data_IF_758007933943
#
_entry.id   IF_758007933943
#
_cell.length_a   1.000
_cell.length_b   1.000
_cell.length_c   1.000
_cell.angle_alpha   90.00
_cell.angle_beta   90.00
_cell.angle_gamma   90.00
#
_symmetry.space_group_name_H-M   'P 1'
#
loop_
_entity.id
_entity.type
_entity.pdbx_description
1 polymer ?
2 water ?
#
# COMPACT_ATOMS: atom_id res chain seq x y z
N UNK A 17 29.43 -1.86 -3.85
CA UNK A 17 29.06 -0.96 -4.93
C UNK A 17 27.70 -1.36 -5.49
N UNK A 18 26.80 -1.75 -4.58
CA UNK A 18 25.44 -2.10 -4.94
C UNK A 18 24.52 -1.86 -3.77
N UNK A 19 23.23 -1.72 -4.08
CA UNK A 19 22.22 -1.44 -3.07
C UNK A 19 20.88 -2.06 -3.43
N UNK A 20 19.98 -1.27 -4.01
CA UNK A 20 18.62 -1.69 -4.31
C UNK A 20 18.46 -1.78 -5.83
N UNK A 21 18.73 -2.97 -6.37
CA UNK A 21 18.45 -3.30 -7.75
C UNK A 21 17.14 -4.08 -7.89
N UNK A 22 16.25 -3.93 -6.93
CA UNK A 22 14.97 -4.62 -6.83
C UNK A 22 13.90 -3.86 -7.61
N UNK A 23 12.87 -4.57 -8.08
CA UNK A 23 11.75 -3.91 -8.74
C UNK A 23 10.74 -3.28 -7.79
N UNK A 24 11.01 -3.29 -6.48
CA UNK A 24 10.04 -2.80 -5.50
C UNK A 24 9.68 -1.35 -5.79
N UNK A 25 10.68 -0.52 -6.12
CA UNK A 25 10.42 0.89 -6.38
C UNK A 25 9.55 1.08 -7.61
N UNK A 26 9.89 0.40 -8.71
CA UNK A 26 9.11 0.54 -9.93
C UNK A 26 7.72 -0.07 -9.77
N UNK A 27 7.62 -1.19 -9.04
CA UNK A 27 6.32 -1.78 -8.78
C UNK A 27 5.43 -0.82 -7.99
N UNK A 28 6.01 -0.13 -7.01
CA UNK A 28 5.23 0.85 -6.24
C UNK A 28 4.80 2.01 -7.12
N UNK A 29 5.67 2.47 -8.01
CA UNK A 29 5.30 3.56 -8.91
C UNK A 29 4.21 3.13 -9.89
N UNK A 30 4.23 1.86 -10.31
CA UNK A 30 3.22 1.39 -11.26
C UNK A 30 1.86 1.22 -10.58
N UNK A 31 1.84 0.65 -9.37
CA UNK A 31 0.58 0.46 -8.68
C UNK A 31 -0.01 1.79 -8.21
N UNK A 32 0.82 2.83 -8.08
CA UNK A 32 0.30 4.15 -7.74
C UNK A 32 -0.37 4.80 -8.94
N UNK A 33 0.22 4.65 -10.13
CA UNK A 33 -0.42 5.17 -11.34
C UNK A 33 -1.68 4.39 -11.67
N UNK A 34 -1.68 3.08 -11.42
CA UNK A 34 -2.86 2.27 -11.69
C UNK A 34 -4.02 2.66 -10.77
N UNK A 35 -3.72 2.98 -9.51
CA UNK A 35 -4.77 3.40 -8.59
C UNK A 35 -5.27 4.80 -8.96
N UNK A 36 -4.36 5.69 -9.37
CA UNK A 36 -4.77 7.03 -9.78
C UNK A 36 -5.71 6.98 -10.97
N UNK A 37 -5.40 6.14 -11.96
CA UNK A 37 -6.27 6.02 -13.13
C UNK A 37 -7.58 5.33 -12.77
N UNK A 38 -7.52 4.33 -11.90
CA UNK A 38 -8.72 3.59 -11.52
C UNK A 38 -9.62 4.39 -10.58
N UNK A 39 -9.05 5.32 -9.81
CA UNK A 39 -9.85 6.10 -8.88
C UNK A 39 -10.78 7.07 -9.60
N UNK A 40 -10.45 7.45 -10.84
CA UNK A 40 -11.32 8.36 -11.59
C UNK A 40 -12.67 7.72 -11.86
N UNK A 41 -12.68 6.44 -12.24
CA UNK A 41 -13.94 5.76 -12.50
C UNK A 41 -14.78 5.57 -11.26
N UNK A 42 -14.15 5.34 -10.11
CA UNK A 42 -14.89 5.18 -8.87
C UNK A 42 -15.33 6.51 -8.28
N UNK A 43 -14.59 7.59 -8.56
CA UNK A 43 -15.05 8.91 -8.14
C UNK A 43 -16.29 9.32 -8.92
N UNK A 44 -16.34 8.99 -10.22
CA UNK A 44 -17.52 9.32 -11.02
C UNK A 44 -18.74 8.53 -10.56
N UNK A 45 -18.54 7.30 -10.08
CA UNK A 45 -19.67 6.50 -9.62
C UNK A 45 -20.26 7.07 -8.34
N UNK A 46 -19.42 7.41 -7.37
CA UNK A 46 -19.91 7.85 -6.07
C UNK A 46 -20.29 9.32 -6.05
N UNK A 47 -19.76 10.13 -6.97
CA UNK A 47 -20.27 11.49 -7.10
C UNK A 47 -21.65 11.50 -7.74
N UNK A 48 -21.92 10.56 -8.65
CA UNK A 48 -23.26 10.42 -9.18
C UNK A 48 -24.25 9.90 -8.15
N UNK A 49 -23.80 9.01 -7.26
CA UNK A 49 -24.65 8.56 -6.17
C UNK A 49 -24.85 9.66 -5.14
N UNK A 50 -23.83 10.50 -4.92
CA UNK A 50 -23.97 11.62 -4.00
C UNK A 50 -24.96 12.65 -4.52
N UNK A 51 -25.04 12.81 -5.85
CA UNK A 51 -26.00 13.74 -6.42
C UNK A 51 -27.43 13.29 -6.16
N UNK A 52 -27.68 11.98 -6.21
CA UNK A 52 -29.02 11.47 -5.95
C UNK A 52 -29.40 11.62 -4.48
N UNK A 53 -28.44 11.42 -3.58
CA UNK A 53 -28.74 11.52 -2.15
C UNK A 53 -28.95 12.97 -1.73
N UNK A 54 -28.18 13.89 -2.32
CA UNK A 54 -28.33 15.31 -2.03
C UNK A 54 -29.55 15.93 -2.69
N UNK A 55 -30.33 15.16 -3.43
CA UNK A 55 -31.58 15.64 -4.01
C UNK A 55 -32.81 14.88 -3.54
N UNK A 56 -32.67 13.61 -3.17
CA UNK A 56 -33.81 12.80 -2.74
C UNK A 56 -33.59 12.12 -1.40
N UNK A 57 -32.40 11.58 -1.15
CA UNK A 57 -32.15 10.76 0.02
C UNK A 57 -32.01 11.57 1.29
N UNK A 58 -31.52 10.89 2.32
CA UNK A 58 -31.36 11.52 3.63
C UNK A 58 -30.17 12.47 3.61
N UNK A 59 -30.30 13.66 4.20
CA UNK A 59 -29.17 14.60 4.19
C UNK A 59 -27.99 14.14 5.04
N UNK A 60 -28.26 13.55 6.21
CA UNK A 60 -27.17 13.06 7.05
C UNK A 60 -26.43 11.90 6.40
N UNK A 61 -27.14 11.08 5.61
CA UNK A 61 -26.47 10.02 4.86
C UNK A 61 -25.55 10.61 3.79
N UNK A 62 -26.03 11.62 3.06
CA UNK A 62 -25.22 12.23 2.01
C UNK A 62 -24.03 12.97 2.59
N UNK A 63 -24.16 13.51 3.80
CA UNK A 63 -23.03 14.21 4.42
C UNK A 63 -21.87 13.26 4.68
N UNK A 64 -22.17 12.06 5.19
CA UNK A 64 -21.12 11.07 5.42
C UNK A 64 -20.43 10.70 4.12
N UNK A 65 -21.19 10.53 3.04
CA UNK A 65 -20.58 10.21 1.76
C UNK A 65 -19.78 11.38 1.21
N UNK A 66 -20.26 12.61 1.43
CA UNK A 66 -19.53 13.78 0.96
C UNK A 66 -18.20 13.93 1.69
N UNK A 67 -18.22 13.82 3.02
CA UNK A 67 -16.98 13.93 3.79
C UNK A 67 -16.03 12.78 3.46
N UNK A 68 -16.57 11.58 3.25
CA UNK A 68 -15.73 10.45 2.87
C UNK A 68 -15.05 10.70 1.53
N UNK A 69 -15.79 11.23 0.55
CA UNK A 69 -15.19 11.56 -0.73
C UNK A 69 -14.16 12.68 -0.60
N UNK A 70 -14.39 13.63 0.30
CA UNK A 70 -13.42 14.69 0.52
C UNK A 70 -12.10 14.14 1.05
N UNK A 71 -12.18 13.18 1.98
CA UNK A 71 -10.97 12.59 2.54
C UNK A 71 -10.21 11.79 1.49
N UNK A 72 -10.91 11.19 0.53
CA UNK A 72 -10.22 10.48 -0.55
C UNK A 72 -9.54 11.47 -1.48
N UNK A 73 -10.17 12.63 -1.71
CA UNK A 73 -9.56 13.65 -2.55
C UNK A 73 -8.22 14.11 -1.98
N UNK A 74 -8.13 14.21 -0.66
CA UNK A 74 -6.85 14.56 -0.04
C UNK A 74 -5.84 13.43 -0.20
N UNK A 75 -6.30 12.18 -0.07
CA UNK A 75 -5.40 11.04 -0.25
C UNK A 75 -4.93 10.94 -1.70
N UNK A 76 -5.80 11.28 -2.65
CA UNK A 76 -5.39 11.30 -4.05
C UNK A 76 -4.34 12.37 -4.28
N UNK A 77 -4.53 13.55 -3.69
CA UNK A 77 -3.55 14.62 -3.85
C UNK A 77 -2.21 14.28 -3.23
N UNK A 78 -2.22 13.66 -2.05
CA UNK A 78 -0.97 13.24 -1.43
C UNK A 78 -0.30 12.12 -2.21
N UNK A 79 -1.08 11.33 -2.95
CA UNK A 79 -0.51 10.25 -3.74
C UNK A 79 0.22 10.79 -4.97
N UNK A 80 -0.42 11.71 -5.69
CA UNK A 80 0.18 12.25 -6.90
C UNK A 80 1.32 13.21 -6.60
N UNK A 81 1.35 13.81 -5.41
CA UNK A 81 2.48 14.66 -5.05
C UNK A 81 3.70 13.83 -4.72
N UNK A 82 3.52 12.74 -3.96
CA UNK A 82 4.61 11.81 -3.71
C UNK A 82 5.04 11.08 -4.98
N UNK A 83 4.15 10.94 -5.96
CA UNK A 83 4.53 10.33 -7.22
C UNK A 83 5.49 11.22 -8.00
N UNK A 84 5.28 12.54 -7.95
CA UNK A 84 6.18 13.46 -8.62
C UNK A 84 7.52 13.55 -7.89
N UNK A 85 7.48 13.62 -6.56
CA UNK A 85 8.72 13.70 -5.79
C UNK A 85 9.55 12.43 -5.93
N UNK A 86 8.90 11.29 -6.16
CA UNK A 86 9.64 10.05 -6.40
C UNK A 86 10.16 9.98 -7.82
N UNK A 87 9.39 10.49 -8.79
CA UNK A 87 9.86 10.51 -10.17
C UNK A 87 10.98 11.53 -10.36
N UNK A 88 10.90 12.67 -9.66
CA UNK A 88 11.96 13.66 -9.76
C UNK A 88 13.26 13.15 -9.14
N UNK A 89 13.17 12.56 -7.95
CA UNK A 89 14.36 12.05 -7.29
C UNK A 89 15.01 10.91 -8.07
N UNK A 90 14.28 10.27 -8.98
CA UNK A 90 14.87 9.24 -9.83
C UNK A 90 15.43 9.81 -11.13
N UNK A 91 14.89 10.93 -11.61
CA UNK A 91 15.47 11.58 -12.78
C UNK A 91 16.77 12.29 -12.44
N UNK A 92 16.85 12.87 -11.24
CA UNK A 92 18.08 13.53 -10.82
C UNK A 92 19.18 12.52 -10.50
N UNK A 93 18.80 11.30 -10.12
CA UNK A 93 19.75 10.26 -9.81
C UNK A 93 20.01 10.04 -8.34
N UNK A 94 19.02 10.28 -7.47
CA UNK A 94 19.15 10.09 -6.03
C UNK A 94 18.08 9.10 -5.58
N UNK A 95 18.34 7.80 -5.69
CA UNK A 95 17.35 6.81 -5.24
C UNK A 95 17.10 6.84 -3.74
N UNK A 96 18.05 7.33 -2.94
CA UNK A 96 17.87 7.34 -1.49
C UNK A 96 16.89 8.43 -1.06
N UNK A 97 16.75 9.49 -1.85
CA UNK A 97 15.85 10.58 -1.49
C UNK A 97 14.38 10.21 -1.71
N UNK A 98 14.10 9.31 -2.65
CA UNK A 98 12.73 8.92 -2.97
C UNK A 98 12.23 7.77 -2.12
N UNK A 99 13.07 7.21 -1.24
CA UNK A 99 12.63 6.09 -0.41
C UNK A 99 11.50 6.53 0.52
N UNK A 100 11.62 7.73 1.09
CA UNK A 100 10.55 8.26 1.92
C UNK A 100 9.28 8.52 1.14
N UNK A 101 9.40 8.94 -0.12
CA UNK A 101 8.22 9.17 -0.94
C UNK A 101 7.56 7.85 -1.32
N UNK A 102 8.36 6.81 -1.58
CA UNK A 102 7.80 5.51 -1.92
C UNK A 102 7.05 4.92 -0.73
N UNK A 103 7.55 5.15 0.48
CA UNK A 103 6.83 4.71 1.67
C UNK A 103 5.51 5.46 1.79
N UNK A 104 5.53 6.77 1.53
CA UNK A 104 4.28 7.53 1.51
C UNK A 104 3.43 7.15 0.30
N UNK A 105 4.06 6.72 -0.79
CA UNK A 105 3.31 6.32 -1.98
C UNK A 105 2.38 5.15 -1.68
N UNK A 106 2.91 4.10 -1.06
CA UNK A 106 2.08 2.95 -0.70
C UNK A 106 1.09 3.33 0.39
N UNK A 107 1.43 4.31 1.23
CA UNK A 107 0.52 4.71 2.29
C UNK A 107 -0.78 5.30 1.75
N UNK A 108 -0.67 6.20 0.77
CA UNK A 108 -1.86 6.77 0.17
C UNK A 108 -2.55 5.79 -0.78
N UNK A 109 -1.80 4.87 -1.38
CA UNK A 109 -2.42 3.81 -2.16
C UNK A 109 -3.29 2.94 -1.27
N UNK A 110 -2.82 2.67 -0.05
CA UNK A 110 -3.62 1.87 0.88
C UNK A 110 -4.87 2.62 1.33
N UNK A 111 -4.74 3.92 1.63
CA UNK A 111 -5.89 4.68 2.09
C UNK A 111 -6.98 4.74 1.02
N UNK A 112 -6.58 4.89 -0.24
CA UNK A 112 -7.56 4.97 -1.32
C UNK A 112 -8.23 3.62 -1.54
N UNK A 113 -7.43 2.55 -1.61
CA UNK A 113 -7.99 1.22 -1.83
C UNK A 113 -8.86 0.79 -0.65
N UNK A 114 -8.49 1.18 0.57
CA UNK A 114 -9.26 0.76 1.74
C UNK A 114 -10.59 1.50 1.84
N UNK A 115 -10.64 2.76 1.40
CA UNK A 115 -11.87 3.53 1.52
C UNK A 115 -12.91 3.07 0.51
N UNK A 116 -12.52 2.96 -0.76
CA UNK A 116 -13.46 2.50 -1.78
C UNK A 116 -13.91 1.07 -1.52
N UNK A 117 -13.08 0.28 -0.84
CA UNK A 117 -13.49 -1.07 -0.47
C UNK A 117 -14.60 -1.06 0.58
N UNK A 118 -14.59 -0.05 1.46
CA UNK A 118 -15.67 0.06 2.44
C UNK A 118 -16.95 0.57 1.79
N UNK A 119 -16.82 1.47 0.81
CA UNK A 119 -18.00 1.98 0.11
C UNK A 119 -18.71 0.86 -0.65
N UNK A 120 -17.95 0.02 -1.35
CA UNK A 120 -18.52 -1.12 -2.05
C UNK A 120 -18.67 -2.32 -1.11
N UNK B 21 0.48 -2.16 -16.18
CA UNK B 21 -0.35 -2.68 -17.26
C UNK B 21 -1.02 -3.99 -16.84
N UNK B 22 -0.79 -4.38 -15.58
CA UNK B 22 -1.30 -5.57 -14.93
C UNK B 22 -2.45 -5.21 -13.99
N UNK B 23 -3.38 -6.14 -13.73
CA UNK B 23 -4.45 -5.85 -12.77
C UNK B 23 -3.90 -5.45 -11.41
N UNK B 24 -4.61 -4.53 -10.74
CA UNK B 24 -4.13 -3.98 -9.48
C UNK B 24 -4.02 -5.08 -8.42
N UNK B 25 -4.94 -6.04 -8.45
CA UNK B 25 -4.86 -7.15 -7.50
C UNK B 25 -3.62 -8.00 -7.76
N UNK B 26 -3.24 -8.15 -9.03
CA UNK B 26 -2.03 -8.90 -9.35
C UNK B 26 -0.78 -8.10 -9.00
N UNK B 27 -0.83 -6.78 -9.19
CA UNK B 27 0.31 -5.94 -8.85
C UNK B 27 0.56 -5.90 -7.35
N UNK B 28 -0.50 -5.95 -6.54
CA UNK B 28 -0.32 -5.98 -5.10
C UNK B 28 0.25 -7.32 -4.64
N UNK B 29 -0.11 -8.41 -5.31
CA UNK B 29 0.49 -9.70 -4.98
C UNK B 29 1.96 -9.75 -5.39
N UNK B 30 2.32 -9.07 -6.48
CA UNK B 30 3.71 -9.06 -6.92
C UNK B 30 4.58 -8.24 -5.98
N UNK B 31 4.14 -7.03 -5.64
CA UNK B 31 4.93 -6.17 -4.77
C UNK B 31 5.05 -6.75 -3.37
N UNK B 32 4.11 -7.61 -2.96
CA UNK B 32 4.22 -8.25 -1.66
C UNK B 32 5.20 -9.41 -1.67
N UNK B 33 5.32 -10.11 -2.80
CA UNK B 33 6.29 -11.20 -2.89
C UNK B 33 7.72 -10.67 -2.89
N UNK B 34 7.96 -9.57 -3.60
CA UNK B 34 9.30 -9.00 -3.64
C UNK B 34 9.69 -8.38 -2.31
N UNK B 35 8.76 -7.64 -1.68
CA UNK B 35 9.04 -7.06 -0.37
C UNK B 35 9.26 -8.16 0.66
N UNK B 36 8.52 -9.26 0.55
CA UNK B 36 8.72 -10.37 1.48
C UNK B 36 10.08 -11.02 1.30
N UNK B 37 10.59 -11.07 0.07
CA UNK B 37 11.91 -11.64 -0.16
C UNK B 37 13.01 -10.75 0.42
N UNK B 38 12.96 -9.45 0.11
CA UNK B 38 14.00 -8.54 0.58
C UNK B 38 13.98 -8.40 2.10
N UNK B 39 12.79 -8.28 2.69
CA UNK B 39 12.69 -8.11 4.13
C UNK B 39 13.07 -9.39 4.87
N UNK B 40 12.86 -10.55 4.26
CA UNK B 40 13.26 -11.80 4.90
C UNK B 40 14.77 -11.99 4.81
N UNK B 41 15.36 -11.68 3.65
CA UNK B 41 16.81 -11.73 3.54
C UNK B 41 17.50 -10.69 4.38
N UNK B 42 16.89 -9.51 4.53
CA UNK B 42 17.45 -8.49 5.40
C UNK B 42 17.45 -8.94 6.85
N UNK B 43 16.40 -9.65 7.28
CA UNK B 43 16.34 -10.14 8.65
C UNK B 43 17.33 -11.28 8.86
N UNK B 44 17.46 -12.17 7.87
CA UNK B 44 18.45 -13.24 7.97
C UNK B 44 19.87 -12.67 8.03
N UNK B 45 20.10 -11.53 7.38
CA UNK B 45 21.40 -10.88 7.44
C UNK B 45 21.66 -10.30 8.83
N UNK B 46 20.68 -9.56 9.37
CA UNK B 46 20.84 -8.97 10.69
C UNK B 46 20.98 -10.04 11.77
N UNK B 47 20.19 -11.11 11.67
CA UNK B 47 20.22 -12.13 12.72
C UNK B 47 21.51 -12.94 12.67
N UNK B 48 22.07 -13.15 11.48
CA UNK B 48 23.33 -13.87 11.36
C UNK B 48 24.52 -13.10 11.88
N UNK B 49 24.39 -11.79 12.05
CA UNK B 49 25.46 -10.95 12.57
C UNK B 49 25.31 -10.67 14.06
N UNK B 50 24.11 -10.29 14.49
CA UNK B 50 23.87 -9.85 15.86
C UNK B 50 23.44 -10.98 16.80
N UNK B 51 23.11 -12.15 16.27
CA UNK B 51 22.69 -13.27 17.11
C UNK B 51 23.56 -14.50 16.88
N UNK B 61 11.93 -9.20 30.47
CA UNK B 61 12.40 -8.34 29.40
C UNK B 61 13.78 -8.77 28.91
N UNK B 62 14.20 -8.24 27.77
CA UNK B 62 15.49 -8.56 27.18
C UNK B 62 16.11 -7.28 26.64
N UNK B 63 17.20 -7.42 25.90
CA UNK B 63 17.87 -6.27 25.31
C UNK B 63 17.01 -5.65 24.21
N UNK B 64 17.19 -4.34 24.02
CA UNK B 64 16.42 -3.63 23.01
C UNK B 64 16.72 -4.11 21.59
N UNK B 65 17.90 -4.69 21.36
CA UNK B 65 18.19 -5.24 20.04
C UNK B 65 17.34 -6.48 19.77
N UNK B 66 17.15 -7.33 20.78
CA UNK B 66 16.30 -8.50 20.62
C UNK B 66 14.85 -8.10 20.38
N UNK B 67 14.38 -7.06 21.06
CA UNK B 67 13.00 -6.60 20.88
C UNK B 67 12.78 -6.11 19.45
N UNK B 68 13.70 -5.29 18.94
CA UNK B 68 13.57 -4.79 17.58
C UNK B 68 13.66 -5.92 16.56
N UNK B 69 14.45 -6.96 16.86
CA UNK B 69 14.61 -8.06 15.92
C UNK B 69 13.31 -8.85 15.76
N UNK B 70 12.76 -9.35 16.87
CA UNK B 70 11.52 -10.11 16.77
C UNK B 70 10.34 -9.25 16.34
N UNK B 71 10.41 -7.93 16.58
CA UNK B 71 9.40 -7.04 16.02
C UNK B 71 9.44 -7.04 14.50
N UNK B 72 10.64 -7.04 13.93
CA UNK B 72 10.77 -7.16 12.48
C UNK B 72 10.39 -8.56 12.02
N UNK B 73 10.73 -9.57 12.82
CA UNK B 73 10.37 -10.94 12.45
C UNK B 73 8.86 -11.13 12.42
N UNK B 74 8.15 -10.54 13.38
CA UNK B 74 6.69 -10.64 13.39
C UNK B 74 6.07 -9.83 12.25
N UNK B 75 6.68 -8.70 11.89
CA UNK B 75 6.17 -7.93 10.75
C UNK B 75 6.31 -8.72 9.45
N UNK B 76 7.39 -9.50 9.33
CA UNK B 76 7.54 -10.37 8.16
C UNK B 76 6.51 -11.50 8.21
N UNK B 77 6.20 -11.99 9.42
CA UNK B 77 5.20 -13.04 9.54
C UNK B 77 3.82 -12.57 9.14
N UNK B 78 3.42 -11.38 9.59
CA UNK B 78 2.11 -10.84 9.22
C UNK B 78 2.01 -10.58 7.73
N UNK B 79 3.11 -10.19 7.08
CA UNK B 79 3.08 -10.00 5.63
C UNK B 79 2.98 -11.34 4.91
N UNK B 80 3.68 -12.36 5.39
CA UNK B 80 3.65 -13.66 4.73
C UNK B 80 2.28 -14.31 4.89
N UNK B 81 1.69 -14.22 6.09
CA UNK B 81 0.36 -14.79 6.30
C UNK B 81 -0.68 -14.04 5.48
N UNK B 82 -0.54 -12.72 5.35
CA UNK B 82 -1.45 -11.96 4.51
C UNK B 82 -1.30 -12.33 3.04
N UNK B 83 -0.08 -12.63 2.60
CA UNK B 83 0.13 -13.03 1.21
C UNK B 83 -0.49 -14.39 0.93
N UNK B 84 -0.39 -15.32 1.89
CA UNK B 84 -0.98 -16.64 1.70
C UNK B 84 -2.49 -16.62 1.85
N UNK B 85 -3.02 -15.78 2.74
CA UNK B 85 -4.47 -15.61 2.82
C UNK B 85 -5.01 -14.97 1.55
N UNK B 86 -4.26 -14.03 0.97
CA UNK B 86 -4.69 -13.41 -0.28
C UNK B 86 -4.64 -14.41 -1.43
N UNK B 87 -3.66 -15.31 -1.42
CA UNK B 87 -3.59 -16.34 -2.45
C UNK B 87 -4.69 -17.37 -2.29
N UNK B 88 -5.12 -17.64 -1.05
CA UNK B 88 -6.25 -18.54 -0.84
C UNK B 88 -7.54 -17.93 -1.38
N UNK B 89 -7.83 -16.68 -1.00
CA UNK B 89 -9.03 -16.02 -1.47
C UNK B 89 -9.04 -15.88 -2.99
N UNK B 90 -7.86 -15.76 -3.60
CA UNK B 90 -7.79 -15.69 -5.06
C UNK B 90 -8.11 -17.03 -5.69
N UNK B 91 -7.88 -18.13 -4.97
CA UNK B 91 -8.14 -19.48 -5.46
C UNK B 91 -9.57 -19.92 -5.21
N UNK B 92 -10.15 -19.56 -4.06
CA UNK B 92 -11.52 -19.95 -3.77
C UNK B 92 -12.52 -19.32 -4.72
N UNK B 93 -12.18 -18.18 -5.32
CA UNK B 93 -13.02 -17.53 -6.30
C UNK B 93 -13.88 -16.40 -5.77
N UNK B 94 -13.90 -16.18 -4.47
CA UNK B 94 -14.71 -15.12 -3.88
C UNK B 94 -14.11 -13.76 -4.22
N UNK B 95 -14.78 -12.92 -5.01
CA UNK B 95 -14.18 -11.63 -5.38
C UNK B 95 -14.13 -10.64 -4.23
N UNK B 96 -15.07 -10.72 -3.28
CA UNK B 96 -15.03 -9.81 -2.14
C UNK B 96 -13.90 -10.18 -1.18
N UNK B 97 -13.73 -11.47 -0.90
CA UNK B 97 -12.64 -11.90 -0.04
C UNK B 97 -11.29 -11.67 -0.69
N UNK B 98 -11.21 -11.79 -2.02
CA UNK B 98 -9.95 -11.55 -2.71
C UNK B 98 -9.54 -10.09 -2.62
N UNK B 99 -10.47 -9.17 -2.89
CA UNK B 99 -10.16 -7.75 -2.80
C UNK B 99 -9.92 -7.34 -1.35
N UNK B 100 -10.72 -7.88 -0.42
CA UNK B 100 -10.53 -7.57 0.98
C UNK B 100 -9.19 -8.03 1.52
N UNK B 101 -8.66 -9.12 0.97
CA UNK B 101 -7.34 -9.59 1.38
C UNK B 101 -6.23 -8.78 0.72
N UNK B 102 -6.43 -8.38 -0.53
CA UNK B 102 -5.45 -7.55 -1.22
C UNK B 102 -5.33 -6.19 -0.55
N UNK B 103 -6.46 -5.61 -0.13
CA UNK B 103 -6.42 -4.35 0.61
C UNK B 103 -5.68 -4.53 1.92
N UNK B 104 -5.91 -5.65 2.61
CA UNK B 104 -5.15 -5.95 3.82
C UNK B 104 -3.68 -6.21 3.50
N UNK B 105 -3.40 -6.75 2.31
CA UNK B 105 -2.02 -7.03 1.92
C UNK B 105 -1.23 -5.75 1.73
N UNK B 106 -1.78 -4.80 0.96
CA UNK B 106 -1.12 -3.51 0.76
C UNK B 106 -0.88 -2.81 2.08
N UNK B 107 -1.78 -2.99 3.05
CA UNK B 107 -1.56 -2.42 4.37
C UNK B 107 -0.30 -2.97 5.02
N UNK B 108 -0.10 -4.29 4.95
CA UNK B 108 1.10 -4.88 5.52
C UNK B 108 2.35 -4.47 4.76
N UNK B 109 2.24 -4.34 3.43
CA UNK B 109 3.37 -3.86 2.64
C UNK B 109 3.76 -2.45 3.08
N UNK B 110 2.77 -1.58 3.30
CA UNK B 110 3.06 -0.23 3.77
C UNK B 110 3.57 -0.25 5.20
N UNK B 111 3.03 -1.13 6.05
CA UNK B 111 3.49 -1.21 7.43
C UNK B 111 4.95 -1.65 7.49
N UNK B 112 5.31 -2.67 6.71
CA UNK B 112 6.68 -3.19 6.80
C UNK B 112 7.65 -2.28 6.06
N UNK B 113 7.19 -1.54 5.05
CA UNK B 113 8.04 -0.55 4.40
C UNK B 113 8.24 0.69 5.26
N UNK B 114 7.39 0.90 6.25
CA UNK B 114 7.55 2.03 7.16
C UNK B 114 8.47 1.71 8.33
N UNK B 115 8.49 0.45 8.79
CA UNK B 115 9.40 0.08 9.87
C UNK B 115 10.84 0.00 9.38
N UNK B 116 11.05 -0.44 8.13
CA UNK B 116 12.40 -0.48 7.59
C UNK B 116 12.91 0.92 7.29
N UNK B 117 12.06 1.79 6.73
CA UNK B 117 12.46 3.17 6.50
C UNK B 117 12.77 3.88 7.81
N UNK B 118 12.15 3.44 8.91
CA UNK B 118 12.45 4.00 10.22
C UNK B 118 13.85 3.61 10.68
N UNK B 119 14.20 2.32 10.53
CA UNK B 119 15.49 1.84 10.99
C UNK B 119 16.64 2.38 10.14
N UNK B 120 16.42 2.54 8.84
CA UNK B 120 17.44 3.07 7.94
C UNK B 120 17.50 4.59 8.01
#
# INVERSE_FOLDING_TARGET
>A
MGSSHHHHHHSSGLVPRGSHMSPIARQALDIAKSVLEHSKGMFDYWEGMLEQYEKTGDPDQANKLRQTLNRVKNSVGRLESALKRAERAYDTGNPDAAVGAVVELIGNVHEIMSTFHELFG
>B
MGSSHHHHHHSSGLVPRGSHMSPIARQALDIAKSVLEHSKGMFDYWEGMLEQYEKTGDPDQANKLRQTLNRVKNSVGRLESALKRAERAYDTGNPDAAVGAVVELIGNVHEIMSTFHELFG
#
